data_IF_917297130475
#
_entry.id   IF_917297130475
#
_cell.length_a   1.000
_cell.length_b   1.000
_cell.length_c   1.000
_cell.angle_alpha   90.00
_cell.angle_beta   90.00
_cell.angle_gamma   90.00
#
_symmetry.space_group_name_H-M   'P 1'
#
loop_
_entity.id
_entity.type
_entity.pdbx_description
1 polymer ?
#
# COMPACT_ATOMS: atom_id res chain seq x y z
N UNK A 1 -6.67 -31.81 59.79
CA UNK A 1 -5.18 -31.82 58.71
C UNK A 1 -5.18 -30.85 58.25
N UNK A 2 -3.85 -30.69 58.68
CA UNK A 2 -3.11 -29.10 58.70
C UNK A 2 -2.17 -29.88 57.49
N UNK A 3 -2.32 -28.02 56.68
CA UNK A 3 -1.33 -28.41 55.41
C UNK A 3 -0.08 -28.69 55.44
N UNK A 4 0.59 -29.46 55.19
CA UNK A 4 1.73 -29.53 54.80
C UNK A 4 2.14 -29.02 53.80
N UNK A 5 3.05 -27.71 53.95
CA UNK A 5 3.47 -27.20 52.79
C UNK A 5 4.81 -27.80 52.46
N UNK A 6 4.70 -27.71 51.11
CA UNK A 6 5.93 -28.05 50.61
C UNK A 6 6.93 -27.13 50.57
N UNK A 7 8.21 -27.13 52.00
CA UNK A 7 9.24 -26.36 52.05
C UNK A 7 10.41 -26.88 50.73
N UNK A 8 10.80 -26.32 49.48
CA UNK A 8 11.50 -26.57 49.15
C UNK A 8 12.92 -26.09 49.62
N UNK A 9 13.48 -26.59 50.24
CA UNK A 9 14.69 -26.49 50.70
C UNK A 9 15.49 -26.32 49.41
N UNK A 10 15.86 -25.11 48.95
CA UNK A 10 16.83 -25.53 47.99
C UNK A 10 17.58 -26.72 47.25
N UNK A 11 17.41 -26.68 45.97
CA UNK A 11 17.92 -27.84 45.64
C UNK A 11 17.24 -29.35 45.01
N UNK A 12 15.81 -28.91 44.49
CA UNK A 12 15.39 -29.63 43.50
C UNK A 12 15.83 -29.48 42.39
N UNK A 13 16.65 -30.42 41.78
CA UNK A 13 17.65 -30.31 40.13
C UNK A 13 16.50 -30.11 39.40
N UNK A 14 14.69 -30.26 39.86
CA UNK A 14 13.74 -30.09 38.50
C UNK A 14 13.14 -29.20 38.58
N UNK A 15 13.92 -28.12 39.48
CA UNK A 15 13.41 -26.77 39.23
C UNK A 15 13.75 -25.90 39.31
N UNK A 16 13.36 -24.49 38.94
CA UNK A 16 14.04 -23.56 38.73
C UNK A 16 14.21 -22.51 40.18
N UNK A 17 14.83 -22.03 40.73
CA UNK A 17 14.61 -21.21 42.33
C UNK A 17 14.39 -19.61 41.60
N UNK A 18 13.72 -19.33 42.80
CA UNK A 18 12.88 -17.83 42.35
C UNK A 18 13.91 -16.79 42.36
N UNK A 19 15.43 -17.24 42.81
CA UNK A 19 16.45 -16.18 42.76
C UNK A 19 17.67 -16.73 42.98
N UNK A 20 19.01 -16.49 42.06
CA UNK A 20 20.24 -16.74 42.14
C UNK A 20 20.46 -18.49 41.79
N UNK A 21 19.27 -18.97 40.66
CA UNK A 21 19.35 -19.86 39.90
C UNK A 21 19.86 -19.46 38.52
N UNK A 22 20.99 -20.28 37.58
CA UNK A 22 21.70 -20.14 36.45
C UNK A 22 21.09 -21.32 35.64
N UNK A 23 20.14 -21.14 34.44
CA UNK A 23 20.07 -22.67 33.58
C UNK A 23 21.32 -22.57 32.40
N UNK A 24 22.12 -23.65 33.10
CA UNK A 24 23.07 -24.45 32.00
C UNK A 24 22.70 -25.21 30.97
N UNK A 25 21.61 -24.64 29.89
CA UNK A 25 21.38 -25.43 28.71
C UNK A 25 20.22 -24.77 28.43
N UNK A 26 20.29 -25.46 27.48
CA UNK A 26 18.30 -25.04 26.56
C UNK A 26 17.03 -25.76 27.33
N UNK A 27 16.35 -24.73 27.23
CA UNK A 27 14.82 -24.84 27.92
C UNK A 27 13.82 -25.56 27.30
N UNK A 28 13.69 -27.00 27.04
CA UNK A 28 12.80 -27.67 26.18
C UNK A 28 11.33 -27.38 26.91
N UNK A 29 10.46 -26.87 26.38
CA UNK A 29 9.40 -27.00 26.74
C UNK A 29 8.42 -27.67 26.55
N UNK A 30 7.27 -28.33 27.50
CA UNK A 30 6.61 -29.95 26.99
C UNK A 30 5.57 -29.33 25.61
N UNK A 31 4.87 -28.02 25.79
CA UNK A 31 3.94 -27.34 25.03
C UNK A 31 4.43 -26.52 23.99
N UNK A 32 3.89 -26.02 22.89
CA UNK A 32 4.20 -25.57 21.52
C UNK A 32 3.65 -24.15 21.76
N UNK A 33 2.61 -23.54 22.97
CA UNK A 33 2.28 -22.54 23.28
C UNK A 33 1.77 -22.31 24.68
N UNK A 34 2.51 -20.76 24.93
CA UNK A 34 1.78 -20.64 25.98
C UNK A 34 0.42 -20.32 26.60
N UNK A 35 -0.44 -20.63 27.81
CA UNK A 35 -1.44 -20.61 27.86
C UNK A 35 -1.64 -19.70 28.75
N UNK A 36 -0.23 -18.21 29.63
CA UNK A 36 -0.80 -17.73 30.11
C UNK A 36 0.08 -16.32 29.75
N UNK A 37 0.05 -15.40 30.33
CA UNK A 37 0.91 -14.39 30.23
C UNK A 37 2.21 -14.23 30.38
N UNK A 38 2.47 -14.76 31.46
CA UNK A 38 3.91 -15.14 32.02
C UNK A 38 4.49 -16.31 32.47
N UNK A 39 3.98 -16.83 31.28
CA UNK A 39 4.67 -18.47 31.04
C UNK A 39 5.91 -18.29 29.90
N UNK A 40 6.93 -19.09 30.10
CA UNK A 40 7.90 -18.95 29.09
C UNK A 40 7.38 -19.12 27.38
N UNK A 41 7.98 -18.68 26.40
CA UNK A 41 7.37 -18.74 25.14
C UNK A 41 9.16 -19.77 24.21
N UNK A 42 8.04 -21.12 23.61
CA UNK A 42 8.64 -21.57 23.16
C UNK A 42 8.95 -20.98 21.39
N UNK A 43 10.36 -21.36 21.10
CA UNK A 43 10.74 -20.41 19.88
C UNK A 43 10.13 -20.70 19.07
N UNK A 44 9.20 -22.04 18.41
CA UNK A 44 8.34 -22.43 17.57
C UNK A 44 7.12 -21.40 17.56
N UNK A 45 6.67 -21.34 18.96
CA UNK A 45 5.27 -20.61 18.81
C UNK A 45 5.85 -18.89 18.83
N UNK A 46 7.01 -18.35 18.52
CA UNK A 46 7.62 -17.29 18.72
C UNK A 46 7.76 -16.81 16.89
N UNK A 47 8.40 -17.63 16.40
CA UNK A 47 8.90 -18.20 14.79
C UNK A 47 7.03 -18.37 14.15
N UNK A 48 6.21 -18.95 14.61
CA UNK A 48 4.76 -18.99 13.87
C UNK A 48 4.13 -17.29 13.81
N UNK A 49 4.61 -16.81 15.02
CA UNK A 49 3.87 -15.01 15.10
C UNK A 49 4.19 -14.79 14.55
N UNK A 50 5.67 -14.68 13.88
CA UNK A 50 6.00 -13.78 13.05
C UNK A 50 5.90 -13.77 11.93
N UNK A 51 5.67 -15.18 11.49
CA UNK A 51 5.17 -15.65 9.99
C UNK A 51 3.96 -15.18 10.27
N UNK A 52 3.10 -15.52 11.09
CA UNK A 52 1.64 -15.17 10.90
C UNK A 52 1.85 -13.11 10.90
N UNK A 53 2.32 -12.18 11.53
CA UNK A 53 2.32 -10.99 10.85
C UNK A 53 3.04 -10.74 9.83
N UNK A 54 4.03 -11.87 9.02
CA UNK A 54 4.45 -11.77 8.13
C UNK A 54 3.53 -11.78 7.03
N UNK A 55 2.69 -12.84 7.22
CA UNK A 55 1.91 -13.14 6.08
C UNK A 55 0.55 -11.91 6.04
N UNK A 56 0.22 -11.07 7.25
CA UNK A 56 -0.40 -10.22 7.20
C UNK A 56 0.12 -8.73 6.81
N UNK A 57 1.12 -8.60 6.82
CA UNK A 57 2.03 -7.85 5.88
C UNK A 57 2.11 -8.05 4.34
N UNK A 58 2.42 -8.77 3.65
CA UNK A 58 2.27 -9.67 2.66
C UNK A 58 0.98 -9.35 1.69
N UNK A 59 -0.09 -9.86 3.00
CA UNK A 59 -1.25 -9.86 2.02
C UNK A 59 -2.16 -8.27 2.18
N UNK A 60 -1.60 -7.26 3.22
CA UNK A 60 -1.61 -5.82 2.90
C UNK A 60 -1.12 -5.02 2.05
N UNK A 61 0.17 -5.38 1.64
CA UNK A 61 0.88 -4.78 0.73
C UNK A 61 1.40 -5.56 -0.38
N UNK A 62 1.09 -6.82 -0.63
CA UNK A 62 1.25 -7.25 -1.54
C UNK A 62 -0.34 -8.00 -2.57
N UNK A 63 -0.38 -7.16 -3.54
CA UNK A 63 0.54 -7.79 -4.49
C UNK A 63 0.98 -6.65 -5.23
N UNK A 64 2.46 -6.58 -5.26
CA UNK A 64 2.87 -5.76 -6.32
C UNK A 64 3.00 -6.33 -7.87
N UNK A 65 2.07 -7.25 -8.09
CA UNK A 65 1.63 -7.38 -9.64
C UNK A 65 0.08 -7.80 -9.45
N UNK A 66 -0.84 -6.88 -9.90
CA UNK A 66 -2.23 -7.44 -10.31
C UNK A 66 -2.88 -7.32 -9.03
N UNK A 67 -2.53 -6.60 -7.52
CA UNK A 67 -3.56 -6.39 -6.65
C UNK A 67 -4.40 -5.28 -7.30
N UNK A 68 -5.54 -5.87 -6.64
CA UNK A 68 -6.73 -5.11 -6.74
C UNK A 68 -6.66 -4.42 -5.13
N UNK A 69 -6.37 -2.91 -5.09
CA UNK A 69 -7.17 -2.52 -3.88
C UNK A 69 -8.37 -2.05 -3.83
N UNK A 70 -9.08 -2.58 -3.16
CA UNK A 70 -10.70 -2.61 -2.68
C UNK A 70 -10.67 -1.14 -1.51
N UNK A 71 -11.46 -0.22 -2.07
CA UNK A 71 -11.56 1.40 -0.98
C UNK A 71 -10.94 2.26 -1.50
N UNK A 72 -10.71 3.34 -0.58
CA UNK A 72 -9.60 4.61 -0.72
C UNK A 72 -8.17 4.49 -0.62
N UNK A 73 -7.51 4.73 -1.61
CA UNK A 73 -5.93 4.72 -1.25
C UNK A 73 -5.44 6.29 -0.87
N UNK A 74 -5.22 6.03 0.45
CA UNK A 74 -4.53 7.31 1.21
C UNK A 74 -3.10 7.31 1.18
N UNK A 75 -2.17 7.91 0.49
CA UNK A 75 -0.74 8.10 0.47
C UNK A 75 -0.30 9.36 0.90
N UNK A 76 0.68 9.54 1.74
CA UNK A 76 1.58 11.08 2.21
C UNK A 76 2.64 11.20 1.57
N UNK A 77 2.59 11.39 0.62
CA UNK A 77 3.76 12.21 -0.50
C UNK A 77 3.38 12.00 -2.02
N UNK A 78 4.60 11.88 -2.46
CA UNK A 78 4.46 11.40 -4.14
C UNK A 78 4.23 9.96 -3.94
N UNK A 79 3.20 9.46 -5.44
CA UNK A 79 3.47 8.67 -5.60
C UNK A 79 3.13 8.05 -7.42
N UNK A 80 3.62 7.18 -7.87
CA UNK A 80 4.35 7.16 -9.39
C UNK A 80 3.03 5.81 -9.78
N UNK A 81 1.94 5.91 -10.22
CA UNK A 81 1.26 5.54 -11.05
C UNK A 81 1.24 5.17 -12.57
N UNK A 82 1.88 3.77 -12.95
CA UNK A 82 1.83 4.02 -14.30
C UNK A 82 1.01 3.04 -14.91
N UNK A 83 -0.10 3.17 -15.63
CA UNK A 83 -1.36 3.36 -16.81
C UNK A 83 -2.69 3.85 -15.42
N UNK A 84 -2.30 4.47 -14.56
CA UNK A 84 -3.54 4.89 -13.72
C UNK A 84 -5.03 5.34 -14.62
N UNK A 85 -6.07 4.56 -14.31
CA UNK A 85 -7.24 5.10 -14.75
C UNK A 85 -8.17 5.45 -13.35
N UNK A 86 -9.25 6.64 -13.52
CA UNK A 86 -10.00 7.10 -12.70
C UNK A 86 -11.56 7.03 -13.89
N UNK A 87 -12.16 6.09 -12.66
CA UNK A 87 -13.38 6.11 -13.42
C UNK A 87 -14.58 7.12 -13.47
N UNK A 88 -14.42 8.15 -12.17
CA UNK A 88 -15.00 9.17 -12.26
C UNK A 88 -14.75 10.35 -12.13
N UNK A 89 -14.09 10.98 -11.02
CA UNK A 89 -13.33 12.39 -10.81
C UNK A 89 -12.15 11.99 -10.30
N UNK A 90 -10.91 12.89 -11.74
CA UNK A 90 -9.78 13.26 -11.20
C UNK A 90 -9.48 14.42 -10.38
N UNK A 91 -9.63 14.62 -8.92
CA UNK A 91 -8.90 15.77 -8.24
C UNK A 91 -7.49 16.01 -8.31
N UNK A 92 -6.37 16.79 -8.60
CA UNK A 92 -5.47 17.47 -8.18
C UNK A 92 -5.29 18.51 -7.36
N UNK A 93 -4.72 18.71 -6.31
CA UNK A 93 -4.16 19.83 -5.38
C UNK A 93 -3.22 20.78 -5.54
N UNK A 94 -3.32 21.33 -6.44
CA UNK A 94 -1.96 22.24 -7.16
C UNK A 94 -2.01 21.97 -8.99
N UNK A 95 -1.12 22.30 -9.17
CA UNK A 95 -0.82 22.42 -10.85
C UNK A 95 -1.00 21.08 -11.32
N UNK A 96 -1.82 21.00 -12.24
CA UNK A 96 -1.97 19.15 -13.19
C UNK A 96 -0.83 19.97 -14.39
N UNK A 97 0.07 18.71 -14.44
CA UNK A 97 1.21 18.99 -15.74
C UNK A 97 1.40 17.24 -16.31
N UNK A 98 0.99 17.42 -18.15
CA UNK A 98 1.22 16.29 -18.62
C UNK A 98 2.37 16.31 -19.57
N UNK A 99 3.14 15.82 -19.04
CA UNK A 99 4.39 15.44 -19.79
C UNK A 99 4.55 14.97 -21.86
N UNK A 100 3.07 13.88 -21.91
CA UNK A 100 2.55 13.83 -23.24
C UNK A 100 1.44 14.66 -23.85
N UNK A 101 1.08 14.08 -24.48
CA UNK A 101 -0.32 14.29 -25.56
C UNK A 101 -1.39 14.41 -24.49
N UNK A 102 -2.94 14.90 -25.01
CA UNK A 102 -3.29 14.94 -24.04
C UNK A 102 -4.83 14.77 -25.15
N UNK A 103 -5.77 13.63 -24.97
CA UNK A 103 -6.75 13.41 -25.60
C UNK A 103 -8.06 13.98 -24.95
N UNK A 104 -9.09 14.30 -25.49
CA UNK A 104 -10.49 14.75 -24.76
C UNK A 104 -11.71 13.94 -25.18
N UNK A 105 -12.73 13.56 -24.73
CA UNK A 105 -13.87 12.95 -25.64
C UNK A 105 -13.85 11.71 -26.22
N UNK A 106 -12.63 11.17 -25.98
CA UNK A 106 -11.95 9.81 -26.89
C UNK A 106 -11.92 9.96 -28.29
N UNK A 107 -11.13 11.48 -28.34
CA UNK A 107 -10.05 11.72 -29.49
C UNK A 107 -9.09 11.06 -29.09
N UNK A 108 -8.15 10.83 -30.19
CA UNK A 108 -6.44 10.26 -30.12
C UNK A 108 -5.96 11.11 -29.50
N UNK A 109 -4.96 11.32 -28.18
CA UNK A 109 -4.23 12.37 -27.80
C UNK A 109 -2.91 12.96 -29.23
N UNK A 110 -3.53 14.47 -29.79
CA UNK A 110 -2.14 14.77 -30.24
C UNK A 110 -1.37 16.14 -29.56
N UNK A 111 -0.29 16.09 -30.45
CA UNK A 111 0.80 17.30 -30.19
C UNK A 111 0.12 18.67 -30.12
N UNK A 112 1.18 19.36 -29.20
CA UNK A 112 0.17 20.69 -29.31
C UNK A 112 0.31 21.14 -30.84
N UNK A 113 -0.98 21.53 -30.98
CA UNK A 113 -1.10 22.44 -32.63
C UNK A 113 -0.83 23.80 -32.68
N UNK A 114 -0.24 23.97 -33.73
CA UNK A 114 0.42 25.60 -33.88
C UNK A 114 -0.85 26.14 -34.74
N UNK A 115 -1.50 27.39 -34.41
CA UNK A 115 -2.48 28.38 -34.63
C UNK A 115 -2.04 29.57 -35.75
N UNK A 116 -1.74 29.24 -36.90
CA UNK A 116 -1.45 29.83 -37.84
C UNK A 116 -2.36 30.82 -38.76
N UNK A 117 -2.02 31.83 -39.62
CA UNK A 117 -2.46 32.62 -40.47
C UNK A 117 -2.80 34.31 -39.63
N UNK A 118 -3.70 34.85 -40.86
CA UNK A 118 -3.92 36.38 -40.66
C UNK A 118 -5.12 36.69 -40.38
N UNK A 119 -5.05 37.46 -38.77
CA UNK A 119 -6.57 37.18 -37.70
C UNK A 119 -7.40 38.16 -39.02
N UNK A 120 -6.73 39.02 -39.52
CA UNK A 120 -7.74 40.25 -40.81
C UNK A 120 -9.09 39.53 -41.10
N UNK A 121 -8.22 38.29 -41.71
CA UNK A 121 -9.58 37.64 -42.71
C UNK A 121 -9.39 35.92 -42.20
N UNK A 122 -9.67 36.17 -40.58
CA UNK A 122 -10.11 35.24 -40.07
C UNK A 122 -9.62 33.73 -40.50
N UNK A 123 -8.45 33.52 -40.98
CA UNK A 123 -7.90 32.09 -41.48
C UNK A 123 -7.26 31.25 -40.07
N UNK A 124 -6.92 32.44 -39.21
CA UNK A 124 -6.42 31.85 -38.04
C UNK A 124 -7.37 31.14 -37.25
N UNK A 125 -8.55 31.76 -37.51
CA UNK A 125 -9.58 31.11 -36.29
C UNK A 125 -10.19 29.74 -36.95
N UNK A 126 -10.51 29.86 -38.44
CA UNK A 126 -10.57 28.24 -38.73
C UNK A 126 -9.47 27.48 -38.45
N UNK A 127 -8.51 28.13 -38.47
CA UNK A 127 -7.19 26.61 -38.14
C UNK A 127 -7.46 26.49 -36.62
N UNK A 128 -7.75 27.44 -35.77
CA UNK A 128 -7.99 27.10 -34.12
C UNK A 128 -9.28 26.60 -34.52
N UNK A 129 -10.13 26.43 -34.70
CA UNK A 129 -11.36 25.58 -34.90
C UNK A 129 -11.30 23.96 -35.32
N UNK A 130 -10.22 23.78 -36.46
CA UNK A 130 -9.93 22.46 -36.88
C UNK A 130 -9.11 22.02 -35.43
N UNK A 131 -8.35 22.78 -34.99
CA UNK A 131 -6.97 22.28 -34.29
C UNK A 131 -7.97 22.03 -32.40
N UNK A 132 -9.13 22.49 -32.10
CA UNK A 132 -9.86 22.36 -31.12
C UNK A 132 -10.62 20.94 -31.30
N UNK A 133 -11.26 20.99 -32.59
CA UNK A 133 -12.04 19.69 -33.06
C UNK A 133 -11.11 18.46 -32.87
N UNK A 134 -10.19 18.98 -33.51
CA UNK A 134 -8.60 17.15 -33.46
C UNK A 134 -8.37 17.27 -32.17
N UNK A 135 -8.68 17.95 -31.22
CA UNK A 135 -8.34 17.59 -29.64
C UNK A 135 -9.68 16.61 -29.02
N UNK A 136 -10.56 17.13 -30.04
CA UNK A 136 -11.71 16.68 -29.58
C UNK A 136 -12.97 17.76 -27.97
N UNK A 137 -11.95 18.71 -28.38
CA UNK A 137 -12.86 20.07 -27.22
C UNK A 137 -13.75 20.67 -27.63
N UNK A 138 -13.94 20.56 -29.11
CA UNK A 138 -15.53 20.69 -29.51
C UNK A 138 -16.20 19.85 -30.80
N UNK A 139 -17.25 20.31 -31.18
CA UNK A 139 -17.74 19.46 -32.72
C UNK A 139 -17.44 20.85 -33.41
N UNK A 140 -16.95 20.66 -34.75
CA UNK A 140 -17.71 21.58 -35.29
C UNK A 140 -18.79 21.74 -36.43
N UNK A 141 -19.89 22.48 -36.37
CA UNK A 141 -20.77 21.34 -36.88
C UNK A 141 -20.76 23.23 -37.72
N UNK A 142 -19.96 24.25 -38.40
CA UNK A 142 -19.63 25.16 -39.15
C UNK A 142 -20.04 24.81 -40.82
N UNK A 143 -20.48 25.66 -41.40
CA UNK A 143 -20.81 25.38 -43.19
C UNK A 143 -19.96 26.34 -44.00
#
# INVERSE_FOLDING_TARGET
MTAVGYASTTGDTRKVNRAGDTMTGELTLPDSSPDTALAAAAKGYVDAQILALANQIAAAFAALTGATFTGALNVNGYTTLAGAQTNNDFTVFGAFSAAGDVGFHGATPIAKPTVSGSKGGNAALGNLITALALYGLITDGTS
#
